data_IF_328972794886
#
_entry.id   IF_328972794886
#
_cell.length_a   1.000
_cell.length_b   1.000
_cell.length_c   1.000
_cell.angle_alpha   90.00
_cell.angle_beta   90.00
_cell.angle_gamma   90.00
#
_symmetry.space_group_name_H-M   'P 1'
#
loop_
_entity.id
_entity.type
_entity.pdbx_description
1 polymer ?
#
# COMPACT_ATOMS: atom_id res chain seq x y z
N UNK A 1 -20.39 0.98 -2.34
CA UNK A 1 -19.47 2.28 -1.72
C UNK A 1 -17.61 1.47 -1.17
N UNK A 2 -18.37 0.98 -0.19
CA UNK A 2 -17.57 -0.36 0.33
C UNK A 2 -16.57 -0.68 -0.62
N UNK A 3 -17.54 -1.82 -1.97
CA UNK A 3 -17.06 -2.75 -1.98
C UNK A 3 -15.79 -2.60 -2.99
N UNK A 4 -15.97 -0.78 -3.88
CA UNK A 4 -14.97 -0.39 -4.35
C UNK A 4 -13.70 -0.11 -3.66
N UNK A 5 -13.86 0.40 -2.54
CA UNK A 5 -12.73 0.50 -1.54
C UNK A 5 -11.74 -0.53 -1.31
N UNK A 6 -12.79 -2.25 -0.78
CA UNK A 6 -12.06 -3.63 -0.55
C UNK A 6 -11.19 -3.45 -1.99
N UNK A 7 -11.88 -4.00 -3.38
CA UNK A 7 -11.61 -4.04 -4.69
C UNK A 7 -9.97 -3.22 -4.39
N UNK A 8 -9.86 -2.05 -4.33
CA UNK A 8 -8.76 -1.69 -4.21
C UNK A 8 -7.53 -1.54 -3.19
N UNK A 9 -8.25 -2.04 -2.27
CA UNK A 9 -7.62 -2.61 -1.36
C UNK A 9 -6.71 -3.97 -1.60
N UNK A 10 -7.47 -4.54 -2.21
CA UNK A 10 -6.99 -5.92 -2.65
C UNK A 10 -5.90 -5.44 -4.10
N UNK A 11 -6.07 -5.04 -4.74
CA UNK A 11 -5.24 -4.24 -5.82
C UNK A 11 -3.75 -3.66 -4.66
N UNK A 12 -4.28 -2.71 -4.16
CA UNK A 12 -2.98 -2.19 -3.39
C UNK A 12 -2.32 -3.59 -2.56
N UNK A 13 -2.97 -4.14 -1.68
CA UNK A 13 -1.84 -5.24 -1.13
C UNK A 13 -1.09 -5.95 -2.13
N UNK A 14 -2.08 -6.71 -3.51
CA UNK A 14 -1.08 -7.22 -4.28
C UNK A 14 0.07 -6.55 -4.56
N UNK A 15 -0.03 -5.20 -5.15
CA UNK A 15 1.31 -4.69 -5.82
C UNK A 15 2.47 -4.92 -4.44
N UNK A 16 1.72 -4.66 -3.37
CA UNK A 16 3.30 -4.74 -2.19
C UNK A 16 3.60 -5.87 -1.63
N UNK A 17 2.28 -7.23 -2.12
CA UNK A 17 3.33 -8.27 -1.85
C UNK A 17 4.17 -8.91 -2.97
N UNK A 18 3.88 -8.36 -4.01
CA UNK A 18 4.62 -8.65 -5.60
C UNK A 18 5.73 -8.24 -5.29
N UNK A 19 5.94 -6.70 -5.11
CA UNK A 19 6.98 -6.31 -4.49
C UNK A 19 8.04 -6.82 -3.18
N UNK A 20 7.17 -6.73 -2.30
CA UNK A 20 8.25 -8.04 -1.26
C UNK A 20 9.08 -9.09 -2.12
N UNK A 21 8.34 -9.78 -2.65
CA UNK A 21 8.75 -11.18 -3.54
C UNK A 21 9.49 -10.92 -4.24
N UNK A 22 9.81 -9.67 -5.16
CA UNK A 22 10.35 -9.22 -6.10
C UNK A 22 11.88 -8.46 -5.72
N UNK A 23 11.52 -7.99 -4.68
CA UNK A 23 13.19 -6.69 -3.95
C UNK A 23 13.56 -7.56 -2.80
N UNK A 24 13.13 -8.68 -2.29
CA UNK A 24 13.20 -9.31 -1.12
C UNK A 24 13.62 -7.92 -0.08
N UNK A 25 12.68 -7.24 -0.22
CA UNK A 25 13.22 -6.24 0.53
C UNK A 25 11.65 -6.00 1.37
N UNK A 26 12.29 -5.63 2.50
CA UNK A 26 10.56 -5.27 3.74
C UNK A 26 10.80 -3.82 4.13
N UNK A 27 11.33 -2.73 3.17
CA UNK A 27 11.20 -1.62 3.41
C UNK A 27 9.81 -0.83 2.39
N UNK A 28 9.25 -1.79 2.10
CA UNK A 28 8.14 -1.51 1.53
C UNK A 28 8.02 -0.38 -0.15
N UNK A 29 6.89 -0.24 0.07
CA UNK A 29 6.87 0.90 -1.58
C UNK A 29 6.41 2.11 -0.68
N UNK A 30 6.71 3.65 -1.56
CA UNK A 30 6.07 4.77 -1.48
C UNK A 30 4.60 4.76 -2.10
N UNK A 31 4.01 6.25 -1.34
CA UNK A 31 2.47 6.01 -2.17
C UNK A 31 2.58 6.69 -3.46
N UNK A 32 3.93 7.54 -4.01
CA UNK A 32 3.84 7.69 -4.93
C UNK A 32 3.80 6.22 -6.38
N UNK A 33 5.02 5.39 -5.55
CA UNK A 33 5.07 3.93 -6.55
C UNK A 33 3.67 3.49 -6.04
N UNK A 34 2.93 3.12 -5.22
CA UNK A 34 2.02 2.58 -5.38
C UNK A 34 1.24 3.07 -5.82
N UNK A 35 0.46 4.25 -6.48
CA UNK A 35 -0.34 5.38 -7.33
C UNK A 35 -0.06 4.63 -8.88
N UNK A 36 1.51 4.91 -9.13
CA UNK A 36 1.63 4.24 -10.55
C UNK A 36 1.56 2.43 -10.55
N UNK A 37 1.50 1.85 -9.63
CA UNK A 37 1.52 0.40 -10.21
C UNK A 37 0.03 -0.04 -10.18
N UNK A 38 -0.99 1.03 -9.29
CA UNK A 38 -2.44 0.44 -8.92
C UNK A 38 -3.04 1.33 -10.27
N UNK A 39 -2.42 2.41 -10.80
CA UNK A 39 -3.03 3.14 -11.35
C UNK A 39 -4.78 3.78 -10.89
N UNK A 40 -4.46 3.92 -9.44
CA UNK A 40 -5.30 4.35 -8.47
C UNK A 40 -5.64 5.88 -8.19
N UNK A 41 -6.63 6.65 -8.17
CA UNK A 41 -6.94 7.97 -8.27
C UNK A 41 -6.39 8.39 -6.66
N UNK A 42 -6.13 9.60 -6.36
CA UNK A 42 -5.77 9.42 -4.69
C UNK A 42 -6.36 9.21 -3.51
N UNK A 43 -7.78 9.81 -3.55
CA UNK A 43 -8.86 9.39 -3.08
C UNK A 43 -8.71 8.17 -2.77
N UNK A 44 -9.13 7.31 -3.50
CA UNK A 44 -9.40 5.68 -3.36
C UNK A 44 -8.02 5.02 -2.88
N UNK A 45 -7.40 5.32 -3.29
CA UNK A 45 -5.44 4.94 -3.06
C UNK A 45 -5.53 5.12 -2.08
N UNK A 46 -5.88 6.54 -0.77
CA UNK A 46 -5.55 6.63 0.61
C UNK A 46 -7.03 5.79 0.99
N UNK A 47 -8.05 5.82 0.66
CA UNK A 47 -9.02 5.17 1.61
C UNK A 47 -8.79 3.58 1.23
N UNK A 48 -8.12 2.81 0.08
CA UNK A 48 -8.03 1.44 0.43
C UNK A 48 -6.54 1.21 1.11
N UNK A 49 -5.60 2.23 1.32
CA UNK A 49 -4.56 2.30 2.72
C UNK A 49 -5.29 2.26 3.72
N UNK A 50 -5.93 3.04 4.09
CA UNK A 50 -6.90 3.22 5.54
C UNK A 50 -7.68 1.66 5.56
N UNK A 51 -8.45 1.20 4.60
CA UNK A 51 -9.00 0.26 4.62
C UNK A 51 -8.03 -1.35 5.09
N UNK A 52 -6.78 -1.26 4.80
CA UNK A 52 -5.43 -2.03 5.14
C UNK A 52 -5.25 -1.73 6.08
N UNK A 53 -4.86 -0.37 6.55
CA UNK A 53 -4.54 -0.51 8.21
C UNK A 53 -5.35 -0.68 9.35
N UNK A 54 -6.35 -0.36 8.96
CA UNK A 54 -7.89 -1.18 9.37
C UNK A 54 -8.08 -2.30 10.31
N UNK A 55 -7.40 -3.22 9.17
CA UNK A 55 -7.29 -4.71 9.17
C UNK A 55 -5.86 -5.18 9.75
N UNK A 56 -5.38 -3.88 9.96
CA UNK A 56 -3.89 -4.28 10.41
C UNK A 56 -2.92 -5.02 9.64
N UNK A 57 -3.20 -4.90 8.45
CA UNK A 57 -2.47 -5.42 7.01
C UNK A 57 -1.28 -5.23 6.32
N UNK A 58 -1.54 -3.73 6.83
CA UNK A 58 0.19 -2.97 6.16
C UNK A 58 1.03 -2.26 7.64
N UNK A 59 2.01 -2.12 7.43
CA UNK A 59 2.87 -1.27 8.18
C UNK A 59 3.40 0.06 7.87
N UNK A 60 3.69 1.02 8.75
CA UNK A 60 4.45 2.18 7.97
C UNK A 60 5.72 2.74 8.79
N UNK A 61 6.72 2.86 7.99
CA UNK A 61 7.78 3.28 7.79
C UNK A 61 8.34 4.34 7.01
N UNK A 62 8.78 5.13 7.91
CA UNK A 62 9.15 6.39 7.75
C UNK A 62 10.98 6.36 7.81
N UNK A 63 11.57 6.72 6.50
CA UNK A 63 12.69 6.55 6.53
C UNK A 63 13.15 8.42 6.67
N UNK A 64 14.55 8.70 7.29
CA UNK A 64 15.08 9.81 7.79
C UNK A 64 14.50 11.24 6.80
N UNK A 65 14.36 10.98 5.19
CA UNK A 65 13.78 11.59 4.67
C UNK A 65 12.46 12.19 4.48
N UNK A 66 11.62 12.07 5.35
CA UNK A 66 10.32 12.42 5.91
C UNK A 66 9.25 11.62 4.51
N UNK A 67 10.02 10.30 4.24
CA UNK A 67 9.13 9.50 3.07
C UNK A 67 8.67 8.29 3.81
N UNK A 68 7.45 8.64 3.49
CA UNK A 68 6.21 7.29 4.39
C UNK A 68 6.24 5.90 2.92
N UNK A 69 6.85 4.89 3.54
CA UNK A 69 6.37 3.87 2.87
C UNK A 69 5.54 2.96 3.70
N UNK A 70 5.32 2.14 2.37
CA UNK A 70 4.00 1.06 3.43
C UNK A 70 4.62 -0.44 2.93
N UNK A 71 4.96 -1.25 3.57
CA UNK A 71 4.58 -2.56 3.46
C UNK A 71 3.95 -3.47 4.33
N UNK A 72 3.90 -4.81 3.29
CA UNK A 72 3.02 -5.67 4.35
C UNK A 72 3.37 -6.30 5.95
N UNK A 73 2.32 -5.78 6.55
CA UNK A 73 2.61 -6.64 8.07
C UNK A 73 2.33 -8.69 8.18
N UNK A 74 3.73 -8.97 8.53
CA UNK A 74 4.13 -10.02 8.80
C UNK A 74 2.91 -11.07 9.59
#
# INVERSE_FOLDING_TARGET
MIEKIGTAAGEVWKALKTWKTVENDNEGMTIALLKKRTNLPNDILYEAIGWLAREDKIIFSTSNTKTVRISLKE
#
